data_IF_812950644915
#
_entry.id   IF_812950644915
#
_cell.length_a   1.000
_cell.length_b   1.000
_cell.length_c   1.000
_cell.angle_alpha   90.00
_cell.angle_beta   90.00
_cell.angle_gamma   90.00
#
_symmetry.space_group_name_H-M   'P 1'
#
loop_
_entity.id
_entity.type
_entity.pdbx_description
1 polymer ?
#
# COMPACT_ATOMS: atom_id res chain seq x y z
N UNK A 1 -15.20 8.51 -19.39
CA UNK A 1 -14.08 9.53 -19.37
C UNK A 1 -12.71 8.92 -20.25
N UNK A 2 -12.05 10.11 -20.66
CA UNK A 2 -10.32 9.33 -20.68
C UNK A 2 -9.54 10.12 -19.55
N UNK A 3 -8.91 8.88 -19.58
CA UNK A 3 -8.10 9.27 -18.01
C UNK A 3 -6.59 8.89 -18.23
N UNK A 4 -5.96 9.71 -17.85
CA UNK A 4 -4.25 9.43 -18.23
C UNK A 4 -3.88 9.87 -16.82
N UNK A 5 -3.38 8.41 -16.13
CA UNK A 5 -2.38 8.25 -15.05
C UNK A 5 -0.85 8.47 -15.34
N UNK A 6 0.17 8.88 -14.38
CA UNK A 6 0.77 9.35 -14.70
C UNK A 6 2.16 9.17 -13.39
N UNK A 7 2.92 7.73 -14.03
CA UNK A 7 3.51 6.85 -12.18
C UNK A 7 4.68 7.21 -12.88
N UNK A 8 5.19 8.66 -12.27
CA UNK A 8 6.91 8.69 -12.86
C UNK A 8 7.77 8.81 -11.42
N UNK A 9 7.27 8.97 -10.28
CA UNK A 9 8.03 8.50 -8.63
C UNK A 9 8.18 7.52 -8.16
N UNK A 10 8.64 6.42 -9.34
CA UNK A 10 9.14 4.86 -8.88
C UNK A 10 8.98 4.32 -10.24
N UNK A 11 9.36 2.57 -9.83
CA UNK A 11 8.80 1.84 -11.21
C UNK A 11 8.16 1.70 -11.04
N UNK A 12 7.16 0.91 -12.48
CA UNK A 12 6.16 0.64 -12.63
C UNK A 12 5.77 -0.44 -13.58
N UNK A 13 6.14 -1.92 -12.30
CA UNK A 13 5.29 -3.09 -13.06
C UNK A 13 4.03 -3.41 -12.99
N UNK A 14 4.03 -3.90 -14.62
CA UNK A 14 2.65 -4.42 -14.94
C UNK A 14 2.01 -6.05 -14.13
N UNK A 15 2.62 -5.84 -13.44
CA UNK A 15 2.25 -7.26 -12.34
C UNK A 15 2.02 -7.12 -10.76
N UNK A 16 2.51 -5.73 -10.34
CA UNK A 16 1.89 -5.47 -9.24
C UNK A 16 0.65 -4.91 -8.42
N UNK A 17 0.58 -5.05 -7.37
CA UNK A 17 -0.88 -4.69 -7.19
C UNK A 17 -0.75 -3.33 -5.98
N UNK A 18 0.14 -2.39 -6.43
CA UNK A 18 -0.02 -1.53 -6.01
C UNK A 18 -1.01 -0.39 -6.69
N UNK A 19 -1.20 0.77 -5.71
CA UNK A 19 -2.56 2.03 -5.89
C UNK A 19 -2.52 2.02 -7.46
N UNK A 20 -1.04 2.87 -7.90
CA UNK A 20 -1.26 3.14 -9.63
C UNK A 20 -1.74 1.81 -10.79
N UNK A 21 -1.35 0.73 -10.15
CA UNK A 21 -1.88 -0.47 -11.11
C UNK A 21 -3.37 -0.73 -10.54
N UNK A 22 -3.75 -1.00 -9.32
CA UNK A 22 -5.21 -1.29 -9.03
C UNK A 22 -6.65 -0.02 -9.48
N UNK A 23 -5.77 1.16 -9.09
CA UNK A 23 -6.83 2.70 -9.39
C UNK A 23 -6.89 2.28 -11.03
N UNK A 24 -5.74 2.34 -11.65
CA UNK A 24 -5.83 2.07 -13.56
C UNK A 24 -6.76 1.35 -14.18
N UNK A 25 -6.53 -0.19 -12.88
CA UNK A 25 -7.68 -1.64 -13.68
C UNK A 25 -9.34 -1.05 -13.15
N UNK A 26 -9.53 -0.78 -12.17
CA UNK A 26 -10.87 -0.46 -11.90
C UNK A 26 -11.17 0.67 -12.43
N UNK A 27 -10.30 1.80 -13.07
CA UNK A 27 -11.07 3.21 -13.77
C UNK A 27 -11.62 2.16 -14.87
N UNK A 28 -10.54 1.37 -15.51
CA UNK A 28 -10.96 0.64 -16.96
C UNK A 28 -12.09 0.12 -16.44
N UNK A 29 -12.43 -1.00 -16.20
CA UNK A 29 -13.77 -2.24 -15.21
C UNK A 29 -14.80 -0.94 -15.48
N UNK A 30 -14.48 0.27 -15.02
CA UNK A 30 -15.63 1.37 -14.83
C UNK A 30 -16.25 1.84 -16.19
N UNK A 31 -15.63 1.25 -17.47
CA UNK A 31 -15.69 1.92 -18.75
C UNK A 31 -15.06 2.69 -19.12
N UNK A 32 -14.35 3.63 -18.25
CA UNK A 32 -13.08 4.71 -19.03
C UNK A 32 -12.23 4.47 -19.77
N UNK A 33 -11.63 5.24 -20.86
CA UNK A 33 -10.19 5.06 -21.79
C UNK A 33 -9.26 5.08 -20.57
N UNK A 34 -8.58 4.31 -20.32
CA UNK A 34 -7.02 4.77 -19.70
C UNK A 34 -6.12 4.28 -20.38
N UNK A 35 -5.17 5.35 -20.01
CA UNK A 35 -3.35 5.72 -20.53
C UNK A 35 -2.42 5.66 -19.38
N UNK A 36 -1.94 4.87 -19.36
CA UNK A 36 -0.58 5.01 -18.29
C UNK A 36 0.39 5.61 -18.72
N UNK A 37 1.16 6.41 -18.15
CA UNK A 37 2.51 6.91 -18.59
C UNK A 37 3.17 6.76 -17.61
N UNK A 38 4.53 6.08 -17.82
CA UNK A 38 4.96 5.21 -16.78
C UNK A 38 6.54 5.10 -17.13
N UNK A 39 7.24 5.20 -16.70
CA UNK A 39 8.90 5.28 -16.81
C UNK A 39 9.24 3.34 -17.55
N UNK A 40 10.61 3.56 -17.99
CA UNK A 40 10.91 2.42 -18.40
C UNK A 40 11.65 1.23 -17.38
N UNK A 41 11.75 1.71 -16.09
CA UNK A 41 11.80 0.94 -15.31
C UNK A 41 10.70 0.41 -15.23
N UNK A 42 10.88 -1.06 -14.97
CA UNK A 42 9.93 -2.16 -15.07
C UNK A 42 9.81 -2.85 -13.62
N UNK A 43 10.86 -3.19 -13.05
CA UNK A 43 11.12 -4.20 -12.11
C UNK A 43 12.52 -3.89 -11.25
N UNK A 44 12.18 -4.08 -9.85
CA UNK A 44 13.90 -4.48 -9.35
C UNK A 44 13.74 -6.12 -9.58
N UNK A 45 15.42 -5.98 -9.44
CA UNK A 45 16.33 -7.77 -9.63
C UNK A 45 16.21 -7.78 -8.26
N UNK A 46 16.14 -8.95 -7.79
CA UNK A 46 16.74 -9.72 -6.39
C UNK A 46 17.86 -9.44 -5.60
N UNK A 47 18.94 -8.58 -6.44
CA UNK A 47 20.40 -7.89 -6.06
C UNK A 47 20.04 -6.05 -5.87
N UNK A 48 18.71 -5.96 -6.16
CA UNK A 48 18.91 -4.41 -5.83
C UNK A 48 18.70 -3.56 -7.04
N UNK A 49 19.02 -4.41 -8.89
CA UNK A 49 19.51 -3.69 -9.84
C UNK A 49 17.96 -3.40 -10.37
N UNK A 50 17.77 -3.11 -11.23
CA UNK A 50 16.54 -2.11 -12.44
C UNK A 50 16.33 -3.22 -13.93
N UNK A 51 15.28 -3.75 -13.74
CA UNK A 51 14.75 -4.43 -14.93
C UNK A 51 14.22 -2.70 -15.89
N UNK A 52 15.01 -3.07 -17.17
CA UNK A 52 14.47 -1.80 -17.79
C UNK A 52 13.15 -2.12 -19.15
N UNK A 53 12.08 -1.72 -19.15
CA UNK A 53 11.78 -2.30 -20.59
C UNK A 53 11.93 -0.89 -21.80
N UNK A 54 11.79 -1.14 -22.99
CA UNK A 54 12.10 -0.64 -24.17
C UNK A 54 10.60 0.53 -24.08
N UNK A 55 11.16 1.84 -24.46
CA UNK A 55 10.20 2.99 -24.32
C UNK A 55 9.40 2.94 -26.01
N UNK A 56 8.58 3.05 -25.51
CA UNK A 56 7.04 2.81 -26.38
C UNK A 56 5.45 2.72 -26.02
N UNK A 57 4.68 2.44 -26.95
CA UNK A 57 3.00 1.99 -26.24
C UNK A 57 3.10 0.50 -26.31
N UNK A 58 1.81 -0.01 -25.47
CA UNK A 58 1.49 -1.42 -25.25
C UNK A 58 0.06 -1.70 -24.72
N UNK A 59 -0.48 -2.38 -25.53
CA UNK A 59 -1.93 -2.56 -24.68
C UNK A 59 -1.46 -3.30 -23.81
N UNK A 60 -1.80 -3.15 -21.72
CA UNK A 60 -1.98 -3.93 -21.22
C UNK A 60 -3.37 -4.99 -21.48
N UNK A 61 -3.21 -6.73 -20.67
CA UNK A 61 -3.99 -7.96 -21.04
C UNK A 61 -5.22 -6.88 -19.77
N UNK A 62 -5.47 -5.71 -19.34
CA UNK A 62 -6.56 -5.48 -18.46
C UNK A 62 -7.32 -4.69 -19.42
N UNK A 63 -6.56 -3.70 -20.59
CA UNK A 63 -7.02 -3.06 -21.60
C UNK A 63 -6.65 -1.27 -21.34
N UNK A 64 -5.89 -1.09 -20.54
CA UNK A 64 -5.46 -0.16 -20.19
C UNK A 64 -4.41 0.26 -21.49
N UNK A 65 -4.06 1.63 -21.80
CA UNK A 65 -2.78 1.72 -22.75
C UNK A 65 -1.62 1.66 -22.01
N UNK A 66 -0.55 1.64 -22.27
CA UNK A 66 0.76 1.72 -21.51
C UNK A 66 1.64 2.40 -22.04
N UNK A 67 2.38 3.84 -22.03
CA UNK A 67 3.11 4.10 -22.51
C UNK A 67 4.36 4.17 -21.13
N UNK A 68 5.33 3.90 -22.08
CA UNK A 68 6.92 3.66 -21.27
C UNK A 68 7.93 4.81 -22.02
N UNK A 69 7.91 5.55 -20.70
CA UNK A 69 9.12 6.99 -21.14
C UNK A 69 10.50 6.82 -20.31
N UNK A 70 11.33 6.99 -21.58
CA UNK A 70 12.99 6.83 -20.85
C UNK A 70 12.87 8.41 -20.00
N UNK A 71 14.24 7.67 -19.28
CA UNK A 71 14.47 9.28 -18.29
C UNK A 71 15.57 10.00 -19.59
N UNK A 72 15.85 11.32 -18.89
CA UNK A 72 16.53 12.35 -19.48
C UNK A 72 17.99 12.51 -19.54
N UNK A 73 18.41 11.87 -18.80
CA UNK A 73 19.90 11.70 -18.09
C UNK A 73 20.09 10.09 -18.02
N UNK A 74 21.33 9.33 -18.88
CA UNK A 74 21.77 8.07 -18.72
C UNK A 74 22.81 7.83 -17.24
N UNK A 75 22.41 8.69 -16.20
CA UNK A 75 22.98 8.57 -15.15
C UNK A 75 21.91 7.85 -14.09
N UNK A 76 21.70 6.56 -13.72
CA UNK A 76 20.86 6.00 -12.49
C UNK A 76 20.66 6.59 -11.57
N UNK A 77 22.14 6.70 -11.17
CA UNK A 77 21.94 8.24 -9.59
C UNK A 77 21.47 9.46 -9.69
N UNK A 78 21.46 10.52 -10.66
CA UNK A 78 20.74 11.08 -11.38
C UNK A 78 19.59 11.14 -11.15
N UNK A 79 18.96 9.88 -12.27
CA UNK A 79 17.72 10.19 -12.02
C UNK A 79 17.04 9.55 -10.91
N UNK A 80 17.16 8.66 -10.02
CA UNK A 80 16.52 8.15 -8.96
C UNK A 80 16.44 9.61 -8.02
N UNK A 81 17.15 10.18 -7.92
CA UNK A 81 16.77 11.53 -6.93
C UNK A 81 16.02 12.76 -7.50
N UNK A 82 16.09 12.75 -8.81
CA UNK A 82 15.21 13.80 -9.24
C UNK A 82 14.16 13.47 -10.25
N UNK A 83 14.15 12.47 -10.83
CA UNK A 83 12.87 11.76 -11.31
C UNK A 83 12.85 12.72 -12.77
N UNK A 84 13.61 12.62 -13.01
CA UNK A 84 13.77 13.53 -14.95
C UNK A 84 13.80 12.85 -15.97
N UNK A 85 12.65 12.79 -16.70
CA UNK A 85 11.85 12.20 -18.10
C UNK A 85 12.37 12.75 -18.81
N UNK A 86 12.36 12.15 -20.21
CA UNK A 86 11.94 13.06 -21.23
C UNK A 86 10.46 13.60 -21.63
N UNK A 87 10.31 14.40 -22.32
CA UNK A 87 8.45 15.43 -22.30
C UNK A 87 7.67 14.76 -22.24
N UNK A 88 6.48 14.60 -21.18
CA UNK A 88 5.41 13.43 -21.49
C UNK A 88 4.80 14.43 -22.34
N UNK A 89 4.37 15.93 -22.47
CA UNK A 89 3.28 16.58 -23.14
C UNK A 89 2.63 16.27 -24.29
N UNK A 90 3.78 15.99 -25.32
CA UNK A 90 2.85 15.33 -27.04
C UNK A 90 2.05 14.03 -26.49
N UNK A 91 2.70 13.07 -25.66
CA UNK A 91 1.90 12.28 -24.86
C UNK A 91 0.76 12.39 -24.54
N UNK A 92 0.76 12.70 -23.47
CA UNK A 92 -1.10 13.79 -23.30
C UNK A 92 -1.80 14.15 -24.18
N UNK A 93 -1.42 15.06 -24.85
CA UNK A 93 -1.54 15.84 -25.67
C UNK A 93 -2.26 15.50 -26.69
N UNK A 94 -1.79 13.85 -27.08
CA UNK A 94 -2.50 13.05 -28.00
C UNK A 94 -3.51 12.39 -27.82
N UNK A 95 -3.85 11.74 -26.52
CA UNK A 95 -4.67 11.41 -25.19
C UNK A 95 -6.22 11.82 -25.39
N UNK A 96 -5.76 13.43 -25.37
CA UNK A 96 -7.04 14.35 -25.17
C UNK A 96 -7.30 14.01 -24.17
N UNK A 97 -7.36 14.12 -22.89
CA UNK A 97 -7.63 13.26 -21.31
C UNK A 97 -8.82 14.34 -21.01
N UNK A 98 -10.10 13.59 -20.22
CA UNK A 98 -10.73 14.66 -19.20
C UNK A 98 -10.26 14.61 -17.87
N UNK A 99 -9.21 13.38 -17.35
CA UNK A 99 -8.57 13.56 -16.32
C UNK A 99 -7.88 13.13 -16.20
N UNK A 100 -6.60 13.90 -15.44
CA UNK A 100 -5.27 13.55 -15.22
C UNK A 100 -5.05 13.37 -13.79
N UNK A 101 -4.61 12.18 -13.71
CA UNK A 101 -4.38 11.80 -12.29
C UNK A 101 -2.95 11.41 -12.18
N UNK A 102 -2.27 12.14 -11.17
CA UNK A 102 -0.81 12.12 -11.08
C UNK A 102 -0.52 11.47 -9.64
N UNK A 103 -0.04 10.40 -9.83
CA UNK A 103 1.02 9.61 -8.89
C UNK A 103 2.01 9.98 -8.52
N UNK A 104 1.75 10.51 -7.05
CA UNK A 104 2.97 11.52 -5.93
C UNK A 104 3.16 12.57 -6.60
N UNK A 105 4.04 12.98 -5.71
CA UNK A 105 3.49 15.11 -6.15
C UNK A 105 5.36 15.65 -6.17
N UNK A 106 6.20 14.61 -6.49
CA UNK A 106 8.14 15.04 -5.63
C UNK A 106 8.33 14.74 -7.36
N UNK A 107 8.29 15.22 -8.73
CA UNK A 107 8.60 15.25 -9.74
C UNK A 107 8.92 16.40 -10.53
N UNK A 108 10.13 16.61 -10.82
CA UNK A 108 10.04 18.16 -11.55
C UNK A 108 9.57 17.99 -12.82
N UNK A 109 9.43 16.73 -13.64
CA UNK A 109 8.78 16.62 -15.00
C UNK A 109 7.11 17.02 -14.99
N UNK A 110 6.55 17.10 -13.44
CA UNK A 110 5.43 17.28 -13.18
C UNK A 110 5.47 19.23 -14.19
N UNK A 111 6.27 19.97 -13.85
CA UNK A 111 6.44 21.19 -14.18
C UNK A 111 5.28 21.28 -15.48
N UNK A 112 5.77 20.48 -16.27
CA UNK A 112 5.34 20.48 -17.77
C UNK A 112 3.94 20.53 -17.82
N UNK A 113 3.13 19.66 -16.67
CA UNK A 113 1.70 20.08 -16.14
C UNK A 113 1.06 21.30 -17.00
N UNK A 114 1.75 22.29 -16.10
CA UNK A 114 0.96 23.73 -16.31
C UNK A 114 0.91 23.97 -17.64
N UNK A 115 2.02 23.62 -18.95
CA UNK A 115 1.76 23.89 -20.33
C UNK A 115 0.64 22.98 -20.93
N UNK A 116 0.09 21.61 -20.51
CA UNK A 116 -0.78 20.68 -20.55
C UNK A 116 -2.35 21.96 -20.03
N UNK A 117 -2.77 22.61 -19.32
CA UNK A 117 -3.67 23.30 -18.62
C UNK A 117 -3.60 24.44 -19.35
N UNK A 118 -3.11 24.93 -19.91
CA UNK A 118 -2.81 26.27 -20.82
C UNK A 118 -3.55 25.78 -22.16
N UNK A 119 -3.20 24.69 -22.51
CA UNK A 119 -3.90 24.26 -23.83
C UNK A 119 -5.08 23.53 -24.01
N UNK A 120 -5.25 22.93 -22.68
CA UNK A 120 -6.78 21.83 -22.58
C UNK A 120 -7.18 22.71 -20.81
N UNK A 121 -7.85 23.79 -21.15
CA UNK A 121 -7.86 24.47 -19.65
C UNK A 121 -9.29 23.31 -19.05
N UNK A 122 -10.17 23.00 -19.67
CA UNK A 122 -11.16 22.19 -19.00
C UNK A 122 -10.92 20.57 -18.72
N UNK A 123 -9.02 20.52 -18.52
CA UNK A 123 -8.81 19.08 -18.24
C UNK A 123 -8.95 19.08 -16.67
N UNK A 124 -9.47 18.30 -15.88
CA UNK A 124 -9.06 18.02 -14.62
C UNK A 124 -8.11 17.50 -14.01
N UNK A 125 -7.59 17.78 -13.11
CA UNK A 125 -6.08 17.43 -12.02
C UNK A 125 -6.37 16.87 -10.92
N UNK A 126 -5.66 16.00 -10.41
CA UNK A 126 -6.03 15.09 -9.98
C UNK A 126 -4.40 14.35 -8.77
N UNK A 127 -3.80 14.90 -7.90
CA UNK A 127 -2.56 14.21 -7.29
C UNK A 127 -2.59 13.51 -6.35
N UNK A 128 -1.78 12.30 -5.61
CA UNK A 128 -2.06 11.53 -4.88
C UNK A 128 -0.43 11.53 -4.04
N UNK A 129 -0.64 11.60 -2.79
CA UNK A 129 1.18 11.22 -2.05
C UNK A 129 1.21 9.87 -1.25
N UNK A 130 2.46 9.36 -1.42
CA UNK A 130 2.21 7.84 -0.46
C UNK A 130 3.92 8.51 0.42
N UNK A 131 3.94 9.54 0.65
CA UNK A 131 4.82 10.00 1.49
C UNK A 131 4.42 10.45 2.82
N UNK A 132 5.13 10.14 3.77
CA UNK A 132 5.01 10.21 5.16
C UNK A 132 6.16 10.35 6.03
N UNK A 133 6.22 10.71 7.39
CA UNK A 133 7.58 11.19 8.35
C UNK A 133 8.43 10.01 8.17
N UNK A 134 7.29 8.65 8.05
CA UNK A 134 7.99 7.36 8.34
C UNK A 134 8.92 7.09 7.54
N UNK A 135 8.38 7.05 5.91
CA UNK A 135 8.80 6.79 4.93
C UNK A 135 10.28 7.79 3.98
N UNK A 136 9.78 9.06 3.96
CA UNK A 136 10.08 10.12 3.11
C UNK A 136 11.13 11.11 4.07
N UNK A 137 10.84 11.04 5.55
CA UNK A 137 12.00 12.90 6.52
C UNK A 137 12.53 12.01 7.34
N UNK A 138 13.37 10.89 6.87
CA UNK A 138 14.24 10.53 7.88
C UNK A 138 15.50 10.40 8.10
N UNK A 139 15.72 11.56 7.80
CA UNK A 139 17.08 12.47 7.52
C UNK A 139 17.47 13.74 7.16
N UNK A 140 18.29 15.20 7.77
CA UNK A 140 18.30 16.58 7.22
C UNK A 140 18.36 16.43 5.32
N UNK A 141 18.69 15.95 4.79
CA UNK A 141 18.91 16.21 3.74
C UNK A 141 17.06 15.82 2.92
N UNK A 142 16.24 14.48 3.49
CA UNK A 142 15.53 14.53 2.92
C UNK A 142 14.24 15.32 2.98
N UNK A 143 14.58 16.34 4.68
CA UNK A 143 13.69 16.92 5.32
C UNK A 143 14.12 18.84 4.34
N UNK A 144 15.06 18.77 3.77
CA UNK A 144 15.14 19.78 3.14
C UNK A 144 14.39 19.67 1.56
N UNK A 145 14.74 18.37 1.17
CA UNK A 145 14.45 18.33 -0.11
C UNK A 145 13.42 18.27 -0.55
N UNK A 146 12.02 17.78 0.40
CA UNK A 146 10.61 17.56 0.57
C UNK A 146 10.59 19.41 0.87
N UNK A 147 10.70 19.33 2.29
CA UNK A 147 10.16 20.55 2.59
C UNK A 147 10.30 22.14 2.72
N UNK A 148 11.57 22.43 1.82
CA UNK A 148 11.95 23.19 0.98
C UNK A 148 12.35 22.93 -0.45
N UNK A 149 12.73 22.34 -1.28
CA UNK A 149 12.64 22.70 -2.47
C UNK A 149 11.73 21.61 -3.22
N UNK A 150 10.85 20.65 -3.45
CA UNK A 150 10.00 19.65 -3.98
C UNK A 150 8.36 21.14 -3.62
N UNK A 151 8.39 21.74 -1.89
CA UNK A 151 7.62 22.28 -1.71
C UNK A 151 7.84 23.66 -2.34
N UNK A 152 8.43 24.36 -2.57
CA UNK A 152 8.51 25.50 -3.00
C UNK A 152 8.83 25.53 -5.30
N UNK A 153 9.45 24.27 -5.38
CA UNK A 153 9.66 24.46 -7.07
C UNK A 153 8.87 23.38 -7.55
N UNK A 154 7.90 22.31 -6.61
CA UNK A 154 7.18 21.85 -7.48
C UNK A 154 5.72 21.79 -6.83
N UNK A 155 5.62 21.78 -5.64
CA UNK A 155 4.66 21.33 -5.14
C UNK A 155 3.67 22.60 -5.22
N UNK A 156 4.15 23.86 -4.98
CA UNK A 156 3.66 25.15 -4.68
C UNK A 156 3.17 25.75 -6.35
N UNK A 157 3.38 25.17 -7.63
CA UNK A 157 3.12 25.47 -9.15
C UNK A 157 1.95 24.48 -8.97
N UNK A 158 1.93 22.98 -8.41
CA UNK A 158 0.91 21.84 -8.93
C UNK A 158 -0.28 22.66 -8.39
N UNK A 159 -0.40 23.35 -7.48
CA UNK A 159 -1.59 23.88 -6.33
C UNK A 159 -2.57 24.78 -7.38
N UNK A 160 -1.93 25.43 -8.37
CA UNK A 160 -2.43 26.24 -9.36
C UNK A 160 -3.18 25.25 -10.27
N UNK A 161 -3.15 23.69 -10.53
CA UNK A 161 -3.54 23.18 -11.56
C UNK A 161 -4.92 22.15 -11.09
N UNK A 162 -5.16 21.92 -9.56
CA UNK A 162 -5.67 20.90 -8.96
C UNK A 162 -6.59 21.40 -7.47
N UNK A 163 -7.75 21.04 -7.15
CA UNK A 163 -8.17 21.80 -5.80
C UNK A 163 -8.03 20.06 -4.68
N UNK A 164 -8.01 18.84 -5.42
CA UNK A 164 -7.57 17.62 -4.71
C UNK A 164 -6.64 17.23 -4.88
N UNK A 165 -5.43 17.13 -3.56
CA UNK A 165 -4.66 16.26 -3.18
C UNK A 165 -4.54 15.09 -2.31
N UNK A 166 -4.41 14.09 -2.63
CA UNK A 166 -5.38 12.92 -2.20
C UNK A 166 -4.01 12.10 -0.90
N UNK A 167 -3.83 12.52 0.06
CA UNK A 167 -2.79 11.52 1.17
C UNK A 167 -4.10 10.38 1.16
N UNK A 168 -3.29 9.23 0.92
CA UNK A 168 -3.31 7.41 0.80
C UNK A 168 -3.44 7.24 2.51
N UNK A 169 -3.15 8.08 3.58
CA UNK A 169 -3.16 7.56 4.46
C UNK A 169 -3.55 8.67 5.39
N UNK A 170 -4.50 9.55 6.38
CA UNK A 170 -4.70 10.65 7.33
C UNK A 170 -2.75 11.12 7.83
N UNK A 171 -1.31 9.94 8.21
CA UNK A 171 -0.23 10.58 8.12
C UNK A 171 0.37 11.14 6.76
N UNK A 172 -0.22 10.93 5.64
CA UNK A 172 0.24 11.40 4.48
C UNK A 172 -0.88 12.36 4.27
N UNK A 173 -2.31 12.42 4.26
CA UNK A 173 -2.55 13.87 4.67
C UNK A 173 -1.98 15.14 5.77
N UNK A 174 -1.69 14.36 6.51
CA UNK A 174 -0.13 15.56 7.61
C UNK A 174 0.50 15.67 6.72
N UNK A 175 1.35 14.89 5.70
CA UNK A 175 2.44 15.42 5.31
C UNK A 175 2.46 15.72 4.01
N UNK A 176 1.54 15.91 3.11
CA UNK A 176 0.86 17.05 2.19
C UNK A 176 1.00 18.49 3.34
N UNK A 177 -0.25 18.25 3.66
CA UNK A 177 -0.53 19.58 4.85
C UNK A 177 1.30 20.43 5.31
N UNK A 178 1.40 19.62 6.24
CA UNK A 178 2.74 20.41 6.86
C UNK A 178 3.90 20.58 6.37
N UNK A 179 4.36 19.31 5.68
CA UNK A 179 5.80 19.37 4.84
C UNK A 179 5.97 20.08 3.32
N UNK A 180 4.81 19.58 2.40
CA UNK A 180 4.72 20.05 1.21
C UNK A 180 3.85 21.34 1.08
N UNK A 181 2.68 21.61 2.62
CA UNK A 181 2.55 23.02 2.31
C UNK A 181 1.17 23.22 1.13
N UNK A 182 0.68 22.30 1.14
CA UNK A 182 -0.83 22.04 0.28
C UNK A 182 -1.77 22.36 1.13
N UNK A 183 -2.40 23.47 0.74
CA UNK A 183 -3.93 24.09 1.52
C UNK A 183 -4.58 23.12 1.95
N UNK A 184 -5.04 23.15 3.47
CA UNK A 184 -6.03 22.11 4.34
C UNK A 184 -7.06 21.33 3.58
N UNK A 185 -8.19 22.84 2.66
CA UNK A 185 -8.73 22.50 1.69
C UNK A 185 -9.04 21.73 0.67
N UNK A 186 -7.99 21.80 -0.10
CA UNK A 186 -7.05 20.64 -0.83
C UNK A 186 -6.55 19.41 -0.86
N UNK A 187 -6.48 19.18 0.55
CA UNK A 187 -6.19 17.87 0.91
C UNK A 187 -7.59 16.97 1.23
N UNK A 188 -7.52 15.63 0.55
CA UNK A 188 -8.36 14.65 0.66
C UNK A 188 -8.01 13.32 1.08
N UNK A 189 -8.99 12.39 1.63
CA UNK A 189 -8.21 11.35 1.88
C UNK A 189 -8.59 10.18 0.92
N UNK A 190 -8.16 9.35 0.54
CA UNK A 190 -7.99 8.52 -0.71
C UNK A 190 -7.23 7.12 0.08
N UNK A 191 -7.85 6.37 0.67
CA UNK A 191 -7.59 5.11 1.23
C UNK A 191 -7.06 4.19 -0.09
N UNK A 192 -5.56 3.39 1.06
CA UNK A 192 -5.05 2.01 0.33
C UNK A 192 -6.25 0.97 0.30
N UNK A 193 -6.00 -0.25 -0.24
CA UNK A 193 -6.61 -1.31 -0.09
C UNK A 193 -6.65 -2.39 -1.02
N UNK A 194 -7.45 -3.36 -1.13
CA UNK A 194 -7.16 -4.82 -1.91
C UNK A 194 -8.06 -5.07 -2.88
N UNK A 195 -7.46 -5.43 -3.82
CA UNK A 195 -8.57 -6.32 -5.20
C UNK A 195 -9.27 -6.90 -5.22
N UNK A 196 -10.55 -6.32 -5.81
CA UNK A 196 -11.85 -6.86 -4.84
C UNK A 196 -11.83 -8.60 -6.06
N UNK A 197 -11.27 -8.55 -6.44
CA UNK A 197 -11.09 -9.88 -7.65
C UNK A 197 -10.29 -10.99 -6.92
N UNK A 198 -9.12 -10.32 -6.36
CA UNK A 198 -8.67 -11.44 -5.69
C UNK A 198 -8.80 -11.84 -3.81
N UNK A 199 -10.24 -11.14 -3.46
CA UNK A 199 -11.17 -11.34 -2.32
C UNK A 199 -12.03 -12.35 -2.55
N UNK A 200 -11.95 -13.23 -2.24
CA UNK A 200 -12.98 -14.49 -2.76
C UNK A 200 -13.84 -14.38 -1.30
N UNK A 201 -14.46 -13.83 -0.65
CA UNK A 201 -15.51 -13.82 0.44
C UNK A 201 -16.23 -14.44 0.60
N UNK A 202 -16.88 -15.10 -0.79
CA UNK A 202 -17.95 -15.62 -0.76
C UNK A 202 -17.73 -17.29 -0.63
N UNK A 203 -16.46 -17.96 -0.63
CA UNK A 203 -15.57 -19.36 -0.45
C UNK A 203 -14.53 -18.95 1.15
N UNK A 204 -14.84 -17.93 1.71
CA UNK A 204 -13.97 -18.09 3.00
C UNK A 204 -13.40 -18.87 4.03
N UNK A 205 -14.98 -19.71 4.26
CA UNK A 205 -14.74 -20.87 5.55
C UNK A 205 -14.09 -21.99 4.24
N UNK A 206 -14.29 -22.13 2.87
CA UNK A 206 -13.51 -23.61 2.36
C UNK A 206 -12.34 -23.08 2.53
N UNK A 207 -11.80 -21.78 2.05
CA UNK A 207 -10.42 -21.53 2.19
C UNK A 207 -9.69 -21.70 3.06
N UNK A 208 -10.37 -21.09 4.21
CA UNK A 208 -9.83 -21.41 6.05
C UNK A 208 -9.50 -22.81 6.40
N UNK A 209 -10.57 -23.56 5.78
CA UNK A 209 -10.54 -24.94 6.05
C UNK A 209 -9.23 -25.41 5.64
N UNK A 210 -8.80 -24.98 4.59
CA UNK A 210 -7.47 -25.79 3.35
C UNK A 210 -6.61 -24.94 3.73
N UNK A 211 -6.64 -24.06 4.07
CA UNK A 211 -5.09 -23.18 4.53
C UNK A 211 -4.78 -24.12 6.03
N UNK A 212 -5.49 -24.09 7.02
CA UNK A 212 -5.44 -24.62 8.05
C UNK A 212 -5.21 -25.97 8.50
N UNK A 213 -5.55 -26.76 7.24
CA UNK A 213 -5.60 -28.26 6.94
C UNK A 213 -3.58 -28.56 6.18
N UNK A 214 -3.55 -27.55 5.46
CA UNK A 214 -2.26 -27.45 4.67
C UNK A 214 -1.05 -27.59 5.80
N UNK A 215 -1.15 -26.89 6.77
CA UNK A 215 -0.08 -26.35 7.81
C UNK A 215 -0.53 -27.31 9.10
N UNK A 216 -1.35 -28.14 9.33
CA UNK A 216 -1.59 -28.77 10.46
C UNK A 216 -1.78 -27.94 11.30
N UNK A 217 -3.16 -27.06 11.12
CA UNK A 217 -3.58 -26.12 12.21
C UNK A 217 -4.85 -26.68 12.46
N UNK A 218 -5.42 -26.76 13.80
CA UNK A 218 -6.70 -27.68 14.19
C UNK A 218 -7.77 -26.33 14.28
N UNK A 219 -9.00 -26.77 14.65
CA UNK A 219 -9.97 -25.81 14.52
C UNK A 219 -9.82 -25.09 16.04
N UNK A 220 -9.21 -25.23 16.67
CA UNK A 220 -9.32 -24.64 17.98
C UNK A 220 -8.13 -24.20 18.15
N UNK A 221 -7.04 -24.25 17.32
CA UNK A 221 -5.82 -23.19 17.84
C UNK A 221 -6.09 -21.94 17.12
N UNK A 222 -5.77 -21.22 18.12
CA UNK A 222 -5.93 -19.68 17.91
C UNK A 222 -4.57 -19.38 17.12
N UNK A 223 -4.76 -18.84 15.44
CA UNK A 223 -3.80 -18.69 14.37
C UNK A 223 -3.48 -17.17 14.44
N UNK A 224 -2.29 -16.61 14.49
CA UNK A 224 -1.63 -15.10 14.36
C UNK A 224 -0.95 -15.86 13.08
N UNK A 225 -1.59 -14.39 12.52
CA UNK A 225 -1.10 -14.34 11.09
C UNK A 225 -0.24 -13.01 10.61
N UNK A 226 0.80 -13.14 10.19
CA UNK A 226 1.62 -11.46 9.56
C UNK A 226 2.67 -11.97 8.75
N UNK A 227 3.22 -10.61 7.94
CA UNK A 227 4.17 -10.87 6.89
C UNK A 227 4.69 -9.63 6.51
N UNK A 228 5.26 -10.10 5.05
CA UNK A 228 5.87 -9.34 4.89
C UNK A 228 7.56 -8.60 4.75
N UNK A 229 8.07 -7.86 4.64
CA UNK A 229 9.64 -7.68 5.12
C UNK A 229 10.13 -7.86 6.69
N UNK A 230 10.76 -9.20 6.46
CA UNK A 230 11.04 -9.45 8.03
C UNK A 230 12.30 -8.99 8.40
N UNK A 231 12.36 -7.58 8.85
CA UNK A 231 13.19 -6.88 9.41
C UNK A 231 13.27 -6.58 10.88
N UNK A 232 14.44 -5.95 11.21
CA UNK A 232 14.18 -5.24 12.90
C UNK A 232 13.04 -3.98 13.07
N UNK A 233 12.78 -3.03 11.67
CA UNK A 233 11.87 -2.65 11.86
C UNK A 233 9.91 -2.97 12.05
N UNK A 234 10.34 -4.02 11.35
CA UNK A 234 9.04 -4.71 11.30
C UNK A 234 8.36 -5.83 12.73
N UNK A 235 9.34 -5.60 13.42
CA UNK A 235 8.87 -6.44 14.71
C UNK A 235 9.03 -8.19 14.63
N UNK A 236 8.17 -8.56 13.52
CA UNK A 236 7.89 -9.91 13.51
C UNK A 236 8.02 -11.34 13.83
N UNK A 237 10.08 -10.88 14.28
CA UNK A 237 10.84 -11.57 14.65
C UNK A 237 10.68 -12.07 16.63
N UNK A 238 10.45 -10.53 16.47
CA UNK A 238 10.33 -10.76 18.49
C UNK A 238 8.64 -11.29 18.55
N UNK A 239 7.39 -11.01 17.62
CA UNK A 239 6.08 -11.92 17.78
C UNK A 239 6.27 -13.10 18.09
N UNK A 240 7.18 -13.58 16.54
CA UNK A 240 7.61 -15.39 16.56
C UNK A 240 8.17 -15.60 18.01
N UNK A 241 9.19 -14.88 18.66
CA UNK A 241 9.59 -15.57 19.73
C UNK A 241 9.07 -14.90 20.95
N UNK A 242 7.86 -14.34 21.06
CA UNK A 242 6.78 -14.27 22.41
C UNK A 242 5.87 -15.44 21.46
N UNK A 243 5.85 -15.84 21.04
CA UNK A 243 4.76 -17.06 20.35
C UNK A 243 5.17 -18.35 21.01
N UNK A 244 6.62 -18.17 20.50
CA UNK A 244 7.51 -19.51 21.32
C UNK A 244 7.59 -19.85 22.72
N UNK A 245 7.24 -18.77 23.33
CA UNK A 245 7.39 -18.47 25.13
C UNK A 245 6.22 -18.52 26.04
N UNK A 246 4.51 -18.09 24.94
CA UNK A 246 3.98 -18.42 25.41
C UNK A 246 3.35 -19.66 25.84
N UNK A 247 2.81 -20.37 27.15
CA UNK A 247 2.44 -21.28 27.88
C UNK A 247 1.38 -21.86 27.43
N UNK A 248 0.86 -21.84 25.90
CA UNK A 248 -0.61 -22.17 25.31
C UNK A 248 0.13 -22.97 24.71
N UNK A 249 -0.46 -24.19 24.29
CA UNK A 249 0.04 -24.53 23.14
C UNK A 249 -1.07 -24.75 21.74
N UNK A 250 -2.41 -24.23 21.66
CA UNK A 250 -3.08 -23.58 20.71
C UNK A 250 -2.69 -22.67 20.12
N UNK A 251 -2.17 -21.74 20.57
CA UNK A 251 -1.38 -20.58 20.13
C UNK A 251 -0.24 -20.87 18.93
N UNK A 252 -0.28 -20.49 17.56
CA UNK A 252 0.25 -21.07 16.72
C UNK A 252 0.16 -19.42 16.00
N UNK A 253 1.36 -19.31 15.26
CA UNK A 253 1.74 -18.16 13.93
C UNK A 253 2.13 -18.79 13.11
N UNK A 254 1.71 -17.92 11.97
CA UNK A 254 1.61 -18.51 10.75
C UNK A 254 2.50 -16.90 10.03
N UNK A 255 3.60 -16.91 9.28
CA UNK A 255 4.51 -16.07 8.92
C UNK A 255 4.82 -16.26 7.63
N UNK A 256 4.81 -14.84 6.31
CA UNK A 256 5.13 -14.78 5.16
C UNK A 256 6.32 -13.58 5.03
N UNK A 257 6.86 -13.98 4.05
CA UNK A 257 7.61 -12.50 3.38
C UNK A 257 8.90 -13.24 3.50
N UNK A 258 9.67 -12.21 2.87
CA UNK A 258 11.00 -12.21 2.76
C UNK A 258 12.03 -11.56 3.82
N UNK A 259 12.66 -12.50 4.50
CA UNK A 259 13.69 -12.42 6.37
C UNK A 259 14.95 -11.78 5.14
N UNK A 260 15.21 -11.13 6.25
CA UNK A 260 16.71 -10.28 5.92
C UNK A 260 17.86 -11.03 6.56
N UNK A 261 18.64 -10.92 5.63
CA UNK A 261 20.13 -11.85 6.23
C UNK A 261 20.45 -12.32 7.76
N UNK A 262 20.23 -10.68 8.30
CA UNK A 262 20.63 -10.82 10.04
C UNK A 262 19.41 -11.49 10.55
N UNK A 263 18.49 -11.85 10.03
CA UNK A 263 17.67 -12.52 11.53
C UNK A 263 17.15 -13.73 10.72
N UNK A 264 17.97 -14.22 9.92
CA UNK A 264 17.46 -15.82 9.21
C UNK A 264 17.76 -16.61 10.05
N UNK A 265 19.14 -16.70 11.07
CA UNK A 265 18.95 -17.38 11.94
C UNK A 265 18.32 -17.22 12.90
N UNK A 266 17.73 -16.42 13.82
CA UNK A 266 16.66 -16.50 14.50
C UNK A 266 15.52 -16.79 14.09
N UNK A 267 15.12 -16.29 12.79
CA UNK A 267 13.38 -17.07 12.89
C UNK A 267 13.93 -18.72 12.42
N UNK A 268 15.16 -18.54 11.97
CA UNK A 268 15.03 -20.43 11.58
C UNK A 268 15.05 -21.25 13.07
N UNK A 269 15.65 -20.68 14.19
CA UNK A 269 15.96 -21.30 15.09
C UNK A 269 14.76 -21.09 15.76
N UNK A 270 13.40 -20.66 16.15
CA UNK A 270 12.42 -20.89 16.40
C UNK A 270 11.19 -21.77 15.74
N UNK A 271 11.88 -22.11 14.43
CA UNK A 271 10.75 -22.91 13.47
C UNK A 271 9.80 -24.08 14.69
N UNK A 272 8.89 -24.52 14.27
CA UNK A 272 8.13 -25.93 15.46
C UNK A 272 6.94 -26.03 14.86
N UNK A 273 6.26 -26.72 15.17
CA UNK A 273 4.53 -26.65 14.84
C UNK A 273 4.09 -25.67 15.14
N UNK A 274 4.28 -24.93 15.81
CA UNK A 274 2.95 -23.81 16.50
C UNK A 274 4.13 -22.02 15.65
N UNK A 275 5.20 -22.54 15.13
CA UNK A 275 6.22 -21.10 14.48
C UNK A 275 6.01 -21.56 13.32
N UNK A 276 5.38 -21.19 12.33
CA UNK A 276 5.51 -21.69 10.75
C UNK A 276 6.17 -20.93 9.78
N UNK A 277 6.81 -20.75 9.30
CA UNK A 277 7.42 -19.21 8.20
C UNK A 277 7.16 -20.20 6.44
N UNK A 278 6.16 -19.24 6.22
CA UNK A 278 6.31 -20.35 4.61
C UNK A 278 6.85 -19.65 3.19
N UNK A 279 8.11 -18.67 3.41
CA UNK A 279 8.78 -18.07 2.69
C UNK A 279 7.79 -16.72 2.18
N UNK A 280 8.62 -16.40 1.07
CA UNK A 280 7.79 -15.42 -0.18
C UNK A 280 6.50 -15.93 -0.65
N UNK A 281 5.42 -15.43 -0.78
CA UNK A 281 3.91 -15.54 -1.02
C UNK A 281 3.83 -14.11 -2.38
N UNK A 282 2.77 -14.90 -3.21
CA UNK A 282 2.24 -14.00 -4.03
C UNK A 282 1.37 -12.93 -3.89
N UNK A 283 1.24 -11.51 -3.80
CA UNK A 283 0.34 -10.47 -3.54
C UNK A 283 -1.02 -11.32 -3.57
N UNK A 284 -1.27 -11.85 -4.34
CA UNK A 284 -3.09 -12.74 -4.93
C UNK A 284 -3.00 -13.73 -4.03
N UNK A 285 -2.84 -14.28 -3.33
CA UNK A 285 -2.44 -15.23 -2.62
C UNK A 285 -2.57 -14.94 -0.53
N UNK A 286 -2.45 -13.71 -0.56
CA UNK A 286 -2.06 -13.14 0.73
C UNK A 286 -3.32 -13.29 1.65
N UNK A 287 -4.63 -12.67 0.59
CA UNK A 287 -6.12 -12.90 1.51
C UNK A 287 -6.32 -14.45 1.56
N UNK A 288 -5.91 -15.54 1.48
CA UNK A 288 -6.29 -17.12 1.54
C UNK A 288 -5.60 -16.71 3.25
N UNK A 289 -4.45 -16.30 3.40
CA UNK A 289 -3.92 -16.57 5.19
C UNK A 289 -4.70 -15.61 5.71
N UNK A 290 -5.06 -14.16 5.42
CA UNK A 290 -6.40 -13.33 6.11
C UNK A 290 -7.43 -14.32 6.72
N UNK A 291 -7.89 -15.16 5.72
CA UNK A 291 -8.94 -15.76 6.58
C UNK A 291 -8.79 -16.84 7.00
N UNK A 292 -7.54 -17.67 6.90
CA UNK A 292 -7.30 -18.29 7.55
C UNK A 292 -7.14 -18.05 8.92
N UNK A 293 -6.69 -16.65 9.65
CA UNK A 293 -6.38 -16.19 10.44
C UNK A 293 -7.23 -16.18 11.52
N UNK A 294 -7.44 -16.24 12.91
CA UNK A 294 -7.86 -15.55 13.62
C UNK A 294 -7.63 -14.38 14.50
N UNK A 295 -6.40 -14.04 14.26
CA UNK A 295 -5.70 -12.27 14.24
C UNK A 295 -4.89 -12.30 13.78
N UNK A 296 -5.05 -11.21 12.63
CA UNK A 296 -4.32 -10.56 11.74
C UNK A 296 -2.96 -9.39 12.56
N UNK A 297 -1.86 -9.41 12.67
CA UNK A 297 -0.78 -8.93 13.74
C UNK A 297 0.50 -8.29 12.77
N UNK A 298 0.46 -6.68 13.17
CA UNK A 298 1.49 -6.52 12.05
C UNK A 298 2.10 -5.36 13.25
N UNK A 299 3.35 -6.20 13.93
CA UNK A 299 3.74 -5.22 15.08
C UNK A 299 4.66 -4.23 14.59
N UNK A 300 5.37 -3.92 13.60
CA UNK A 300 5.73 -2.62 13.58
C UNK A 300 5.02 -1.89 12.37
N UNK A 301 5.93 -1.07 11.07
CA UNK A 301 5.70 0.00 10.64
C UNK A 301 4.61 0.08 9.69
N UNK A 302 3.46 0.55 9.35
CA UNK A 302 2.45 0.13 8.29
C UNK A 302 3.17 -0.26 6.74
N UNK A 303 2.36 -0.86 6.42
CA UNK A 303 1.92 -1.31 5.22
C UNK A 303 1.12 -1.65 4.68
N UNK A 304 0.76 -2.15 3.31
CA UNK A 304 -0.76 -1.77 2.57
C UNK A 304 -1.32 -3.52 3.09
N UNK A 305 -0.75 -4.04 3.69
CA UNK A 305 -1.35 -5.71 4.23
C UNK A 305 -2.25 -4.64 5.27
N UNK A 306 -2.29 -3.66 5.95
CA UNK A 306 -2.91 -4.18 6.98
C UNK A 306 -3.86 -3.34 6.39
N UNK A 307 -4.70 -2.58 5.07
CA UNK A 307 -5.64 -2.26 4.51
C UNK A 307 -6.77 -3.66 3.90
N UNK A 308 -5.55 -4.77 3.16
CA UNK A 308 -5.67 -5.70 2.88
C UNK A 308 -6.22 -6.45 3.73
N UNK A 309 -5.64 -6.46 5.21
CA UNK A 309 -6.42 -7.24 6.10
C UNK A 309 -7.87 -7.21 6.22
N UNK A 310 -7.96 -5.62 6.62
CA UNK A 310 -9.72 -5.01 6.98
C UNK A 310 -10.16 -5.16 5.73
N UNK A 311 -9.92 -5.31 4.49
CA UNK A 311 -10.93 -5.95 3.09
C UNK A 311 -10.93 -7.34 3.31
N UNK A 312 -10.07 -7.67 4.11
CA UNK A 312 -10.18 -9.58 4.18
C UNK A 312 -11.37 -9.11 4.96
N UNK A 313 -11.87 -8.55 5.46
CA UNK A 313 -12.97 -8.74 7.08
C UNK A 313 -11.85 -9.83 8.30
N UNK A 314 -10.86 -9.63 8.40
CA UNK A 314 -10.07 -10.42 9.63
C UNK A 314 -9.90 -9.34 10.31
N UNK A 315 -9.83 -9.43 11.74
CA UNK A 315 -9.51 -9.23 12.79
C UNK A 315 -8.09 -8.70 13.06
N UNK A 316 -8.05 -7.56 13.31
CA UNK A 316 -6.52 -6.74 13.15
C UNK A 316 -6.08 -6.24 14.46
N UNK A 317 -4.67 -6.51 14.75
CA UNK A 317 -4.33 -6.02 15.35
C UNK A 317 -2.56 -5.07 14.86
N UNK A 318 -2.33 -3.89 15.09
CA UNK A 318 -1.43 -2.93 14.36
C UNK A 318 -0.66 -2.53 15.40
N UNK A 319 0.59 -1.81 15.27
CA UNK A 319 0.96 -1.08 16.53
C UNK A 319 0.65 0.68 16.02
N UNK A 320 0.48 1.15 17.30
CA UNK A 320 0.04 2.44 17.03
C UNK A 320 0.71 3.27 16.81
N UNK A 321 0.28 3.94 15.93
CA UNK A 321 1.46 5.10 14.66
C UNK A 321 0.02 6.60 14.63
N UNK A 322 0.92 7.26 14.71
CA UNK A 322 0.17 8.85 14.38
C UNK A 322 -0.54 8.87 12.92
N UNK A 323 -1.41 8.77 12.86
CA UNK A 323 -2.05 9.21 11.82
C UNK A 323 -2.36 7.75 10.79
N UNK A 324 -2.34 6.21 11.55
CA UNK A 324 -2.49 5.36 10.87
C UNK A 324 -3.69 4.70 11.48
N UNK A 325 -4.71 5.82 12.06
CA UNK A 325 -5.74 5.32 12.77
C UNK A 325 -6.91 4.98 11.88
N UNK A 326 -7.09 5.04 10.38
CA UNK A 326 -7.79 4.80 9.67
C UNK A 326 -8.61 3.79 9.42
N UNK A 327 -7.44 2.36 9.71
CA UNK A 327 -8.16 1.02 9.73
C UNK A 327 -9.08 0.81 10.74
N UNK A 328 -9.06 1.14 11.26
CA UNK A 328 -10.21 0.90 12.51
C UNK A 328 -11.70 1.98 12.13
N UNK A 329 -12.52 1.66 11.43
CA UNK A 329 -13.72 1.84 11.39
C UNK A 329 -14.82 1.93 12.22
N UNK A 330 -15.11 0.60 13.19
CA UNK A 330 -16.09 0.32 13.94
C UNK A 330 -15.50 -0.71 15.27
N UNK A 331 -14.29 -0.34 15.24
CA UNK A 331 -13.57 -1.35 16.96
C UNK A 331 -13.08 -2.75 15.92
N UNK A 332 -12.78 -2.55 14.52
CA UNK A 332 -12.32 -4.25 13.87
C UNK A 332 -10.87 -4.07 14.18
N UNK A 333 -10.49 -2.65 14.91
CA UNK A 333 -8.72 -3.23 15.24
C UNK A 333 -7.95 -2.84 16.03
N UNK A 334 -7.24 -3.68 16.56
CA UNK A 334 -6.66 -3.12 18.11
C UNK A 334 -5.15 -2.39 18.02
N UNK A 335 -5.20 -1.62 18.48
CA UNK A 335 -3.73 -0.47 18.36
C UNK A 335 -2.70 -0.99 19.71
N UNK A 336 -1.83 -2.03 18.85
CA UNK A 336 -0.80 -2.03 19.92
C UNK A 336 0.03 -0.75 20.44
N UNK A 337 0.07 -0.25 21.59
CA UNK A 337 1.16 1.02 22.12
C UNK A 337 2.65 0.57 22.94
N UNK A 338 2.77 -0.75 22.72
CA UNK A 338 3.73 -1.52 23.00
C UNK A 338 4.79 -2.17 22.25
N UNK A 339 5.93 -2.75 22.33
CA UNK A 339 6.72 -3.57 21.49
C UNK A 339 7.62 -3.92 22.95
N UNK A 340 7.99 -5.91 22.20
CA UNK A 340 8.99 -6.53 22.58
C UNK A 340 8.50 -7.74 22.97
N UNK A 341 8.79 -8.82 23.31
CA UNK A 341 8.55 -10.23 23.53
C UNK A 341 7.04 -10.29 24.76
N UNK A 342 7.77 -9.96 25.77
CA UNK A 342 7.12 -9.93 26.95
C UNK A 342 5.58 -8.86 26.80
N UNK A 343 5.87 -8.23 26.13
CA UNK A 343 4.43 -7.14 25.91
C UNK A 343 3.51 -7.90 24.71
N UNK A 344 4.07 -8.79 23.62
CA UNK A 344 3.13 -9.70 22.92
C UNK A 344 2.88 -10.64 23.25
N UNK A 345 3.47 -11.06 24.67
CA UNK A 345 2.75 -12.21 25.46
C UNK A 345 1.70 -11.72 26.09
N UNK A 346 1.92 -11.34 26.68
CA UNK A 346 0.80 -10.23 27.69
C UNK A 346 -0.11 -10.18 26.44
N UNK A 347 -0.30 -8.94 25.35
CA UNK A 347 -1.06 -8.66 24.73
C UNK A 347 -1.99 -10.22 24.32
N UNK A 348 -1.39 -10.83 23.68
CA UNK A 348 -1.76 -11.97 22.87
C UNK A 348 -2.87 -12.67 23.88
N UNK A 349 -2.30 -12.94 25.29
CA UNK A 349 -3.14 -13.52 26.28
C UNK A 349 -4.35 -12.34 26.86
N UNK A 350 -4.04 -11.47 27.19
CA UNK A 350 -5.12 -10.37 26.91
C UNK A 350 -6.61 -10.47 26.13
N UNK A 351 -6.23 -10.88 24.56
CA UNK A 351 -7.09 -11.13 24.08
C UNK A 351 -7.66 -12.67 23.80
N UNK A 352 -6.92 -13.74 24.30
CA UNK A 352 -7.34 -14.87 24.75
C UNK A 352 -8.20 -15.32 26.21
N UNK A 353 -8.00 -14.31 26.80
CA UNK A 353 -8.59 -13.75 28.20
C UNK A 353 -10.16 -13.24 28.20
N UNK A 354 -9.93 -12.51 27.16
CA UNK A 354 -11.45 -11.41 26.65
C UNK A 354 -11.85 -11.91 26.05
N UNK A 355 -12.94 -13.20 25.63
CA UNK A 355 -13.40 -13.94 24.54
C UNK A 355 -14.77 -12.48 24.40
N UNK A 356 -15.14 -12.27 24.94
CA UNK A 356 -16.02 -11.10 24.51
C UNK A 356 -15.74 -9.61 24.15
N UNK A 357 -14.66 -9.24 24.07
CA UNK A 357 -14.11 -8.12 23.55
C UNK A 357 -13.32 -8.59 22.07
N UNK A 358 -12.70 -10.30 21.98
CA UNK A 358 -12.57 -10.66 21.19
C UNK A 358 -13.49 -11.19 19.69
N UNK A 359 -14.96 -11.58 20.76
CA UNK A 359 -15.95 -11.77 19.71
C UNK A 359 -16.73 -10.39 18.96
N UNK A 360 -16.45 -9.62 19.91
CA UNK A 360 -17.01 -8.13 19.46
C UNK A 360 -15.97 -7.43 18.48
N UNK A 361 -14.81 -7.96 18.53
CA UNK A 361 -13.90 -7.29 17.28
C UNK A 361 -14.12 -8.50 15.98
N UNK A 362 -14.51 -9.83 16.59
CA UNK A 362 -14.70 -10.15 15.08
C UNK A 362 -15.97 -9.87 14.14
N UNK A 363 -16.92 -9.57 14.99
CA UNK A 363 -18.12 -9.02 14.48
C UNK A 363 -17.86 -7.69 13.74
N UNK A 364 -16.70 -6.83 14.45
CA UNK A 364 -17.00 -5.65 13.89
C UNK A 364 -15.63 -5.84 12.47
N UNK A 365 -14.74 -6.54 12.64
CA UNK A 365 -14.18 -6.86 11.53
C UNK A 365 -14.96 -7.59 10.22
N UNK A 366 -15.82 -8.03 10.26
CA UNK A 366 -17.38 -8.64 9.81
C UNK A 366 -18.09 -8.07 9.40
N UNK A 367 -18.08 -6.92 8.74
CA UNK A 367 -18.72 -5.84 8.18
C UNK A 367 -18.70 -4.87 6.81
N UNK A 368 -19.79 -4.52 6.24
CA UNK A 368 -20.00 -4.07 5.36
C UNK A 368 -19.27 -2.83 5.11
N UNK A 369 -18.43 -2.09 6.12
CA UNK A 369 -17.24 -0.56 6.32
C UNK A 369 -16.10 -1.70 5.55
N UNK A 370 -15.82 -2.11 6.05
CA UNK A 370 -15.04 -2.94 5.06
C UNK A 370 -14.54 -2.48 3.37
N UNK A 371 -15.87 -2.12 2.87
CA UNK A 371 -15.68 -2.57 1.37
C UNK A 371 -15.10 -1.08 1.29
N UNK A 372 -15.05 -0.25 2.30
CA UNK A 372 -14.22 1.22 1.53
C UNK A 372 -13.05 0.62 1.21
N UNK A 373 -11.91 0.03 1.38
CA UNK A 373 -11.05 -0.72 1.58
C UNK A 373 -11.16 -1.79 0.36
N UNK A 374 -12.21 -1.43 -0.87
CA UNK A 374 -11.91 -2.55 -1.75
C UNK A 374 -11.53 -1.07 -2.63
N UNK A 375 -10.78 -1.40 -4.05
CA UNK A 375 -10.38 -0.88 -5.29
C UNK A 375 -11.34 -0.20 -6.14
N UNK A 376 -12.74 -0.93 -6.12
CA UNK A 376 -14.30 -0.27 -6.74
C UNK A 376 -14.68 0.58 -6.17
N UNK A 377 -14.56 0.72 -4.81
CA UNK A 377 -14.91 1.84 -4.41
C UNK A 377 -13.50 3.40 -4.26
N UNK A 378 -12.52 3.04 -3.80
CA UNK A 378 -11.56 3.90 -4.17
C UNK A 378 -11.49 4.56 -5.51
N UNK A 379 -11.35 3.50 -6.45
CA UNK A 379 -11.76 3.86 -7.77
C UNK A 379 -13.18 5.47 -8.14
N UNK A 380 -13.69 4.55 -7.23
CA UNK A 380 -15.19 5.24 -7.68
C UNK A 380 -15.17 6.49 -7.03
N UNK A 381 -14.62 7.11 -5.86
CA UNK A 381 -14.81 8.10 -4.97
C UNK A 381 -13.78 9.03 -5.60
N UNK A 382 -12.67 8.88 -6.53
CA UNK A 382 -12.09 9.27 -7.42
C UNK A 382 -13.11 9.98 -8.46
N UNK A 383 -13.76 9.03 -9.06
CA UNK A 383 -14.80 9.58 -10.22
C UNK A 383 -15.71 10.87 -9.56
N UNK A 384 -16.32 10.35 -8.17
CA UNK A 384 -16.95 10.84 -8.05
C UNK A 384 -16.75 12.35 -7.20
N UNK A 385 -15.35 12.39 -6.49
CA UNK A 385 -14.76 13.60 -6.25
C UNK A 385 -14.36 14.56 -7.30
N UNK A 386 -14.56 14.20 -8.70
CA UNK A 386 -14.13 15.32 -9.77
C UNK A 386 -14.97 15.54 -10.88
N UNK A 387 -16.13 14.72 -10.94
CA UNK A 387 -17.52 15.19 -11.71
C UNK A 387 -18.21 16.25 -10.93
#
# INVERSE_FOLDING_TARGET
MKIVHICLCGLFGENYAYQDNLLTKYHKKMGHEVTIIAPTMAQFTSNGGVVNESAGSKMLDNGCKLIRVETKFKSARFNRYLNLYKDIKPMILAEKPDLIFVHNVTCFNYLSLLKIKAVMPNVKFVFDSHMDEYNSNQNLLSKILNGVIFRNLVVRHLLNLSDIFYGVTPSRCLFLKNVLGVPEKKVKLLLMGADDEKIPLRNRADIRKKVRLRYNIADDDFLIVTGGKIDKIKNIHLLAKAVSQINNPYVKILMFGSVVDELKHDIDSLLSDRIIYIGWINSDTVYEYFFAADLVMFPGLHSAMWEQAVASRAPLAVTKLKGFDHVDFNGNCIFMDGHGVEYYQSFIDGVLCDKTAYMQLKKNADNDGANQFLYSQIAQKVIDDVV
#
